data_IF_005068508644
#
_entry.id   IF_005068508644
#
_cell.length_a   1.000
_cell.length_b   1.000
_cell.length_c   1.000
_cell.angle_alpha   90.00
_cell.angle_beta   90.00
_cell.angle_gamma   90.00
#
_symmetry.space_group_name_H-M   'P 1'
#
loop_
_entity.id
_entity.type
_entity.pdbx_description
1 polymer ?
#
# COMPACT_ATOMS: atom_id res chain seq x y z
N UNK A 1 -5.32 22.56 -11.79
CA UNK A 1 -4.34 22.18 -10.69
C UNK A 1 -5.14 20.77 -9.83
N UNK A 2 -6.62 20.93 -9.90
CA UNK A 2 -7.49 19.89 -9.43
C UNK A 2 -7.13 18.57 -10.10
N UNK A 3 -7.24 18.47 -11.36
CA UNK A 3 -7.09 17.01 -12.03
C UNK A 3 -5.76 17.14 -12.48
N UNK A 4 -4.86 17.32 -12.69
CA UNK A 4 -3.35 17.54 -12.22
C UNK A 4 -2.93 17.17 -10.85
N UNK A 5 -3.57 17.04 -9.86
CA UNK A 5 -3.14 16.62 -8.50
C UNK A 5 -4.01 15.31 -8.14
N UNK A 6 -5.53 14.83 -8.68
CA UNK A 6 -5.93 13.79 -8.54
C UNK A 6 -5.44 12.76 -9.89
N UNK A 7 -4.44 12.84 -10.70
CA UNK A 7 -3.80 11.69 -11.98
C UNK A 7 -2.53 11.88 -10.94
N UNK A 8 -2.08 12.94 -10.50
CA UNK A 8 -0.78 12.61 -9.29
C UNK A 8 -0.72 11.67 -7.71
N UNK A 9 -1.57 12.00 -7.74
CA UNK A 9 -2.12 11.22 -6.29
C UNK A 9 -2.69 10.23 -6.45
N UNK A 10 -3.64 9.43 -7.36
CA UNK A 10 -3.87 7.91 -7.84
C UNK A 10 -2.91 7.33 -8.71
N UNK A 11 -2.24 7.77 -8.82
CA UNK A 11 -0.44 7.22 -9.74
C UNK A 11 0.57 7.09 -8.43
N UNK A 12 0.39 7.73 -7.46
CA UNK A 12 1.15 7.48 -6.53
C UNK A 12 0.97 6.22 -5.33
N UNK A 13 -0.73 6.40 -5.39
CA UNK A 13 -1.20 5.13 -4.80
C UNK A 13 -1.07 3.76 -5.50
N UNK A 14 -1.20 3.88 -7.01
CA UNK A 14 -0.57 2.90 -7.84
C UNK A 14 0.48 2.55 -7.48
N UNK A 15 1.62 3.42 -7.86
CA UNK A 15 2.74 3.08 -7.51
C UNK A 15 3.74 3.00 -6.30
N UNK A 16 3.10 3.24 -5.24
CA UNK A 16 3.20 2.69 -3.81
C UNK A 16 2.61 0.92 -4.04
N UNK A 17 1.31 1.05 -4.08
CA UNK A 17 0.84 -0.69 -4.39
C UNK A 17 1.88 -1.54 -4.99
N UNK A 18 2.45 -1.02 -6.35
CA UNK A 18 3.01 -1.81 -6.62
C UNK A 18 4.65 -1.74 -6.55
N UNK A 19 5.08 -1.06 -5.68
CA UNK A 19 6.90 -1.38 -5.03
C UNK A 19 6.71 -2.54 -4.08
N UNK A 20 5.39 -2.69 -3.85
CA UNK A 20 5.44 -3.99 -2.69
C UNK A 20 5.67 -5.29 -3.43
N UNK A 21 5.80 -5.39 -4.78
CA UNK A 21 6.23 -6.62 -5.77
C UNK A 21 7.68 -6.71 -5.43
N UNK A 22 8.52 -6.05 -5.15
CA UNK A 22 9.31 -5.95 -4.66
C UNK A 22 10.08 -6.79 -3.60
N UNK A 23 9.15 -6.90 -2.46
CA UNK A 23 9.28 -8.22 -1.60
C UNK A 23 8.82 -9.63 -2.27
N UNK A 24 8.86 -9.97 -3.62
CA UNK A 24 8.81 -11.12 -4.40
C UNK A 24 9.71 -11.37 -5.23
N UNK A 25 10.62 -10.06 -5.75
CA UNK A 25 11.99 -10.16 -5.74
C UNK A 25 12.76 -11.06 -5.66
N UNK A 26 14.37 -11.68 -6.66
CA UNK A 26 15.28 -12.08 -5.66
C UNK A 26 15.58 -10.97 -5.27
N UNK A 27 16.36 -11.15 -3.56
CA UNK A 27 17.39 -10.70 -3.21
C UNK A 27 18.70 -10.12 -4.46
N UNK A 28 18.64 -8.92 -4.45
CA UNK A 28 20.29 -8.38 -5.62
C UNK A 28 20.93 -8.20 -4.93
N UNK A 29 21.07 -7.94 -3.30
CA UNK A 29 22.43 -8.13 -2.79
C UNK A 29 22.03 -7.71 -1.32
N UNK A 30 23.45 -7.34 -0.43
CA UNK A 30 23.44 -7.14 1.10
C UNK A 30 22.42 -6.33 1.54
N UNK A 31 22.19 -5.54 1.14
CA UNK A 31 21.36 -4.20 1.26
C UNK A 31 20.03 -4.16 1.30
N UNK A 32 19.62 -5.51 0.29
CA UNK A 32 18.23 -5.33 0.06
C UNK A 32 17.39 -6.04 0.94
N UNK A 33 16.16 -4.89 0.82
CA UNK A 33 15.35 -4.49 2.66
C UNK A 33 14.52 -5.44 2.50
N UNK A 34 14.19 -6.00 0.93
CA UNK A 34 12.54 -6.82 0.83
C UNK A 34 12.36 -8.07 0.94
N UNK A 35 12.78 -8.49 1.81
CA UNK A 35 12.93 -10.28 2.40
C UNK A 35 11.96 -10.96 2.70
N UNK A 36 11.30 -12.00 2.49
CA UNK A 36 10.23 -12.74 3.14
C UNK A 36 10.83 -13.83 3.96
N UNK A 37 12.37 -13.82 4.27
CA UNK A 37 12.92 -14.80 4.65
C UNK A 37 13.19 -14.83 6.24
N UNK A 38 12.92 -13.78 6.69
CA UNK A 38 13.23 -13.46 8.21
C UNK A 38 12.07 -12.27 8.91
N UNK A 39 11.67 -12.94 10.02
CA UNK A 39 10.23 -11.81 10.71
C UNK A 39 10.61 -12.38 12.07
N UNK A 40 10.28 -11.33 12.80
CA UNK A 40 10.13 -11.54 14.40
C UNK A 40 8.87 -11.79 14.85
N UNK A 41 7.40 -11.84 14.24
CA UNK A 41 6.34 -12.05 14.13
C UNK A 41 5.83 -13.52 13.42
N UNK A 42 6.30 -13.67 12.37
CA UNK A 42 5.73 -14.61 11.73
C UNK A 42 6.62 -16.20 11.67
N UNK A 43 6.19 -17.19 11.92
CA UNK A 43 6.76 -18.69 12.33
C UNK A 43 7.12 -18.78 10.46
N UNK A 44 8.58 -19.49 10.73
CA UNK A 44 9.45 -20.04 9.31
C UNK A 44 8.36 -20.20 8.39
N UNK A 45 7.56 -21.79 8.85
CA UNK A 45 6.41 -22.51 7.87
C UNK A 45 5.53 -21.13 6.95
N UNK A 46 4.97 -20.49 7.86
CA UNK A 46 3.85 -19.96 7.47
C UNK A 46 4.64 -18.20 6.94
N UNK A 47 6.13 -17.90 6.79
CA UNK A 47 6.18 -16.50 6.53
C UNK A 47 6.16 -15.93 4.81
N UNK A 48 6.54 -16.69 3.88
CA UNK A 48 6.25 -16.60 2.94
C UNK A 48 4.93 -16.80 2.37
N UNK A 49 3.88 -17.72 2.78
CA UNK A 49 2.56 -17.67 2.21
C UNK A 49 1.77 -16.47 3.10
N UNK A 50 2.07 -15.99 4.19
CA UNK A 50 2.08 -15.08 5.10
C UNK A 50 1.92 -13.55 4.05
N UNK A 51 3.62 -13.45 3.85
CA UNK A 51 3.88 -12.80 2.86
C UNK A 51 3.41 -12.04 1.77
N UNK A 52 3.33 -13.52 1.03
CA UNK A 52 2.34 -12.97 -0.29
C UNK A 52 1.25 -12.93 -0.39
N UNK A 53 0.30 -13.29 1.06
CA UNK A 53 -1.07 -12.75 0.91
C UNK A 53 -1.29 -11.29 1.17
N UNK A 54 -0.13 -10.81 2.20
CA UNK A 54 -0.36 -9.44 2.47
C UNK A 54 -0.23 -8.93 1.04
N UNK A 55 0.42 -8.92 0.78
CA UNK A 55 1.10 -8.18 -0.93
C UNK A 55 0.23 -7.97 -1.92
N UNK A 56 -0.76 -9.00 -1.88
CA UNK A 56 -1.84 -9.13 -2.82
C UNK A 56 -2.90 -8.31 -2.38
N UNK A 57 -3.16 -8.16 -0.90
CA UNK A 57 -4.01 -7.48 -0.60
C UNK A 57 -3.23 -5.79 -0.61
N UNK A 58 -2.27 -5.40 -0.45
CA UNK A 58 -1.84 -4.47 -0.25
C UNK A 58 -1.32 -3.53 -2.08
N UNK A 59 -1.47 -4.60 -3.04
CA UNK A 59 -1.22 -4.31 -4.55
C UNK A 59 -2.85 -4.49 -5.02
N UNK A 60 -4.10 -5.23 -4.43
CA UNK A 60 -5.30 -5.16 -4.38
C UNK A 60 -6.16 -3.40 -4.17
N UNK A 61 -5.59 -3.13 -2.87
CA UNK A 61 -5.95 -2.35 -2.44
C UNK A 61 -5.75 -1.31 -3.14
N UNK A 62 -4.23 -0.42 -3.05
CA UNK A 62 -3.66 0.51 -3.93
C UNK A 62 -3.70 0.77 -5.07
N UNK A 63 -4.00 -0.60 -5.96
CA UNK A 63 -4.03 -0.37 -7.50
C UNK A 63 -5.70 -0.34 -7.41
N UNK A 64 -6.37 -0.34 -6.34
CA UNK A 64 -8.04 0.08 -6.64
C UNK A 64 -8.09 1.30 -6.25
N UNK A 65 -7.62 1.65 -5.54
CA UNK A 65 -8.02 3.21 -4.76
C UNK A 65 -7.37 3.79 -6.07
N UNK A 66 -6.08 3.96 -6.66
CA UNK A 66 -5.65 4.88 -7.69
C UNK A 66 -6.79 5.45 -8.71
N UNK A 67 -7.31 4.27 -9.02
CA UNK A 67 -8.51 4.64 -10.17
C UNK A 67 -9.46 5.14 -9.30
N UNK A 68 -10.02 5.11 -7.74
CA UNK A 68 -11.20 5.63 -7.02
C UNK A 68 -10.82 7.18 -7.45
N UNK A 69 -9.34 6.97 -7.04
CA UNK A 69 -9.35 9.16 -6.96
C UNK A 69 -9.44 9.25 -8.33
N UNK A 70 -9.13 9.03 -9.32
CA UNK A 70 -9.72 9.47 -10.70
C UNK A 70 -10.81 9.20 -11.24
N UNK A 71 -12.30 8.70 -10.30
CA UNK A 71 -13.11 9.20 -10.80
C UNK A 71 -14.35 7.48 -11.57
N UNK A 72 -13.52 6.46 -10.97
CA UNK A 72 -13.82 5.69 -11.48
C UNK A 72 -15.09 5.26 -11.30
N UNK A 73 -16.78 4.96 -11.55
CA UNK A 73 -17.62 4.95 -10.80
C UNK A 73 -18.05 4.04 -9.57
N UNK A 74 -18.25 2.98 -10.01
CA UNK A 74 -17.89 1.53 -9.27
C UNK A 74 -16.95 1.90 -8.25
N UNK A 75 -15.56 2.30 -8.14
CA UNK A 75 -14.66 2.70 -7.53
C UNK A 75 -14.68 3.66 -6.18
N UNK A 76 -15.00 4.48 -6.63
CA UNK A 76 -15.36 5.72 -5.70
C UNK A 76 -15.77 5.86 -4.51
N UNK A 77 -17.05 5.20 -4.08
CA UNK A 77 -17.53 4.61 -2.95
C UNK A 77 -16.64 3.71 -1.99
N UNK A 78 -15.48 3.02 -2.82
CA UNK A 78 -14.89 2.32 -1.32
C UNK A 78 -13.52 2.90 -2.26
N UNK A 79 -13.19 4.23 -2.08
CA UNK A 79 -12.09 4.45 -2.00
C UNK A 79 -11.21 4.29 -0.66
N UNK A 80 -12.11 4.83 0.37
CA UNK A 80 -11.55 4.37 1.45
C UNK A 80 -11.57 3.31 2.33
N UNK A 81 -12.13 2.59 1.93
CA UNK A 81 -12.62 0.95 2.19
C UNK A 81 -11.08 0.29 1.66
N UNK A 82 -10.93 0.37 0.51
CA UNK A 82 -9.78 0.00 -0.40
C UNK A 82 -8.44 0.72 0.21
N UNK A 83 -8.10 1.91 0.50
CA UNK A 83 -6.95 2.64 0.91
C UNK A 83 -6.81 1.80 2.46
N UNK A 84 -7.62 2.10 3.27
CA UNK A 84 -7.34 1.28 4.65
C UNK A 84 -7.10 0.22 4.82
N UNK A 85 -7.62 -0.89 3.72
CA UNK A 85 -7.31 -2.39 3.89
C UNK A 85 -5.90 -2.31 3.07
N UNK A 86 -5.57 -1.82 2.21
CA UNK A 86 -4.19 -1.54 1.71
C UNK A 86 -3.08 -1.23 2.65
N UNK A 87 -3.39 0.11 3.18
CA UNK A 87 -2.58 0.70 4.29
C UNK A 87 -2.87 -0.38 5.16
N UNK A 88 -3.47 -0.89 5.88
CA UNK A 88 -3.24 -2.11 7.33
C UNK A 88 -2.44 -3.25 6.67
N UNK A 89 -2.38 -3.60 5.63
CA UNK A 89 -1.83 -5.09 5.39
C UNK A 89 -0.68 -4.41 4.57
N UNK A 90 0.07 -3.04 4.24
CA UNK A 90 1.18 -2.39 3.85
C UNK A 90 1.96 -2.33 5.26
N UNK A 91 1.05 -2.05 6.55
CA UNK A 91 1.61 -1.62 7.96
C UNK A 91 2.08 -3.14 8.63
N UNK A 92 1.05 -3.72 8.26
CA UNK A 92 1.25 -5.14 8.93
C UNK A 92 2.07 -5.89 8.13
N UNK A 93 2.75 -5.90 6.38
CA UNK A 93 3.71 -6.68 5.81
C UNK A 93 5.33 -5.82 6.39
N UNK A 94 5.23 -4.42 6.48
CA UNK A 94 6.63 -3.97 7.26
C UNK A 94 6.55 -4.27 8.79
N UNK A 95 5.76 -4.21 9.22
CA UNK A 95 6.15 -4.42 10.54
C UNK A 95 6.38 -5.67 11.11
N UNK A 96 5.48 -7.12 10.33
CA UNK A 96 5.57 -8.39 10.48
C UNK A 96 7.36 -8.55 9.36
N UNK A 97 7.76 -7.98 8.87
CA UNK A 97 8.81 -8.51 8.24
C UNK A 97 10.49 -7.45 8.44
N UNK A 98 10.16 -6.36 9.66
CA UNK A 98 10.91 -5.61 9.73
C UNK A 98 12.16 -5.13 8.95
N UNK A 99 12.44 -4.14 8.47
CA UNK A 99 13.94 -3.92 7.81
C UNK A 99 13.89 -2.31 8.58
N UNK A 100 15.04 -1.53 9.13
CA UNK A 100 14.92 -0.28 9.39
C UNK A 100 15.04 0.92 7.70
N UNK A 101 15.52 0.24 7.11
CA UNK A 101 15.21 1.11 5.45
C UNK A 101 13.73 1.27 5.30
N UNK A 102 12.76 0.29 5.58
CA UNK A 102 12.20 0.51 5.31
C UNK A 102 10.67 1.53 6.05
N UNK A 103 11.48 2.53 7.06
CA UNK A 103 10.84 3.05 7.75
C UNK A 103 10.13 4.32 7.03
N UNK A 104 10.11 4.64 6.08
CA UNK A 104 9.35 5.68 4.71
C UNK A 104 8.36 5.16 4.60
N UNK A 105 8.19 3.76 4.41
CA UNK A 105 7.10 2.94 3.98
C UNK A 105 6.02 3.11 5.07
N UNK A 106 6.32 2.81 6.46
CA UNK A 106 5.53 3.02 7.60
C UNK A 106 4.77 4.66 7.52
N UNK A 107 5.47 5.55 7.42
CA UNK A 107 5.57 6.98 7.04
C UNK A 107 4.14 7.24 6.51
N UNK A 108 4.29 6.78 5.24
CA UNK A 108 3.63 6.82 4.20
C UNK A 108 2.71 6.72 4.59
N UNK A 109 2.48 5.04 4.37
CA UNK A 109 1.33 4.29 5.04
C UNK A 109 0.44 5.14 6.24
N UNK A 110 1.10 5.53 7.16
CA UNK A 110 0.71 6.08 8.27
C UNK A 110 -0.43 7.58 7.24
N UNK A 111 0.67 7.90 6.68
CA UNK A 111 -0.05 9.52 6.31
C UNK A 111 -1.86 8.71 5.13
N UNK A 112 -1.39 7.82 4.62
CA UNK A 112 -2.12 7.76 3.78
C UNK A 112 -3.46 7.01 4.66
N UNK A 113 -3.17 6.48 5.93
CA UNK A 113 -4.57 5.76 6.40
C UNK A 113 -5.35 6.83 7.28
N UNK A 114 -4.40 8.13 7.79
CA UNK A 114 -5.38 9.14 8.18
C UNK A 114 -5.56 10.09 7.43
N UNK A 115 -5.33 10.15 6.03
CA UNK A 115 -6.36 10.71 4.52
C UNK A 115 -7.36 9.31 4.74
N UNK A 116 -7.25 8.52 4.70
CA UNK A 116 -8.43 7.62 4.65
C UNK A 116 -9.55 7.70 5.22
N UNK A 117 -8.83 7.61 6.43
CA UNK A 117 -9.93 8.14 7.89
C UNK A 117 -10.60 9.03 8.09
N UNK A 118 -9.77 10.35 7.55
CA UNK A 118 -10.18 12.36 7.90
C UNK A 118 -11.49 12.05 6.65
N UNK A 119 -11.31 12.09 5.53
CA UNK A 119 -12.05 11.61 4.42
C UNK A 119 -12.40 13.26 3.76
N UNK A 120 -10.96 13.95 3.80
CA UNK A 120 -11.61 14.86 3.12
C UNK A 120 -12.27 15.43 1.87
N UNK A 121 -12.69 16.86 2.23
CA UNK A 121 -13.86 17.35 1.19
C UNK A 121 -13.20 17.57 -0.41
N UNK A 122 -11.86 17.12 -1.04
CA UNK A 122 -11.63 17.14 -2.17
C UNK A 122 -11.75 15.32 -2.68
N UNK A 123 -12.42 14.91 -1.96
CA UNK A 123 -12.09 13.34 -2.33
C UNK A 123 -13.74 12.94 -2.92
N UNK A 124 -14.91 14.12 -1.92
CA UNK A 124 -16.15 13.72 -2.57
C UNK A 124 -16.84 14.72 -3.71
N UNK A 125 -15.93 15.01 -4.25
CA UNK A 125 -16.62 16.01 -5.66
C UNK A 125 -16.01 15.35 -6.60
N UNK A 126 -17.58 14.65 -7.14
CA UNK A 126 -17.48 14.21 -8.60
C UNK A 126 -17.29 15.87 -9.30
N UNK A 127 -16.51 15.85 -10.30
CA UNK A 127 -16.90 16.87 -11.21
C UNK A 127 -18.51 17.03 -11.96
#
# INVERSE_FOLDING_TARGET
MEMIFRIALGTLLVAHGLVHLLWLAPDKDAGWPFHLGRSWLVPERARRPVGVALIALVVAGFVLAGPAIWGVPVLVPMWAALTIAGAVASLALLIGFWDRQLVWGVAIDSAVLVLAVWQPGWIERPG
#
